data_IF_026703670431
#
_entry.id   IF_026703670431
#
_cell.length_a   1.000
_cell.length_b   1.000
_cell.length_c   1.000
_cell.angle_alpha   90.00
_cell.angle_beta   90.00
_cell.angle_gamma   90.00
#
_symmetry.space_group_name_H-M   'P 1'
#
loop_
_entity.id
_entity.type
_entity.pdbx_description
1 polymer ?
#
# COMPACT_ATOMS: atom_id res chain seq x y z
N UNK A 1 2.72 -20.78 14.01
CA UNK A 1 2.89 -20.29 15.22
C UNK A 1 2.14 -18.81 14.53
N UNK A 2 1.43 -18.33 15.67
CA UNK A 2 0.82 -16.77 15.76
C UNK A 2 2.00 -15.94 15.87
N UNK A 3 2.15 -14.76 14.83
CA UNK A 3 2.91 -13.76 14.89
C UNK A 3 3.04 -13.05 15.85
N UNK A 4 3.55 -12.13 16.17
CA UNK A 4 3.53 -10.86 17.35
C UNK A 4 2.42 -10.63 17.78
N UNK A 5 2.06 -10.09 18.34
CA UNK A 5 0.57 -8.84 18.45
C UNK A 5 1.35 -7.74 18.78
N UNK A 6 0.77 -6.85 18.16
CA UNK A 6 1.42 -5.24 17.64
C UNK A 6 0.20 -4.13 18.18
N UNK A 7 -0.20 -3.23 18.92
CA UNK A 7 -1.17 -2.53 18.86
C UNK A 7 -0.78 -1.50 17.25
N UNK A 8 -1.97 -0.67 17.00
CA UNK A 8 -1.97 0.03 15.84
C UNK A 8 -0.78 1.11 15.73
N UNK A 9 -0.63 2.28 17.28
CA UNK A 9 0.55 2.94 17.03
C UNK A 9 1.71 2.50 17.50
N UNK A 10 2.07 1.04 17.84
CA UNK A 10 3.11 0.62 17.39
C UNK A 10 3.53 0.22 16.00
N UNK A 11 2.59 -0.44 15.47
CA UNK A 11 2.50 -0.89 13.53
C UNK A 11 3.03 0.59 12.88
N UNK A 12 2.87 1.99 13.46
CA UNK A 12 2.89 3.00 12.78
C UNK A 12 4.44 3.34 13.29
N UNK A 13 4.44 3.51 14.11
CA UNK A 13 6.16 3.69 14.75
C UNK A 13 7.19 2.89 14.05
N UNK A 14 6.86 1.86 14.24
CA UNK A 14 7.93 0.23 13.61
C UNK A 14 7.95 0.48 11.55
N UNK A 15 6.88 0.70 11.50
CA UNK A 15 7.39 1.44 10.43
C UNK A 15 7.81 2.92 9.53
N UNK A 16 7.27 3.79 10.25
CA UNK A 16 8.48 5.10 10.39
C UNK A 16 9.44 4.58 10.69
N UNK A 17 10.25 4.27 12.09
CA UNK A 17 11.56 4.06 12.32
C UNK A 17 12.51 3.15 11.41
N UNK A 18 11.34 1.81 10.85
CA UNK A 18 12.20 0.85 9.75
C UNK A 18 12.48 1.61 8.46
N UNK A 19 12.05 2.78 8.10
CA UNK A 19 12.48 3.57 6.82
C UNK A 19 13.37 4.68 7.25
N UNK A 20 12.99 5.51 8.22
CA UNK A 20 13.66 6.28 8.83
C UNK A 20 15.05 6.03 9.54
N UNK A 21 15.15 5.22 9.68
CA UNK A 21 16.63 4.40 10.87
C UNK A 21 17.33 3.90 9.58
N UNK A 22 16.72 2.44 9.29
CA UNK A 22 17.15 1.78 8.36
C UNK A 22 17.44 2.37 7.10
N UNK A 23 16.61 2.32 5.94
CA UNK A 23 16.64 3.24 5.06
C UNK A 23 16.72 4.52 4.53
N UNK A 24 17.14 5.32 5.59
CA UNK A 24 17.90 7.07 5.49
C UNK A 24 16.67 7.84 4.93
N UNK A 25 15.13 7.58 5.39
CA UNK A 25 14.22 8.21 4.41
C UNK A 25 14.12 9.50 5.60
N UNK A 26 13.24 10.38 5.37
CA UNK A 26 13.15 11.70 6.05
C UNK A 26 11.60 11.55 6.40
N UNK A 27 11.07 11.04 7.71
CA UNK A 27 9.97 11.26 8.58
C UNK A 27 9.58 12.55 8.08
N UNK A 28 8.38 12.45 7.57
CA UNK A 28 7.34 13.59 7.43
C UNK A 28 6.42 13.78 8.00
N UNK A 29 5.32 14.86 8.96
CA UNK A 29 4.54 14.19 9.27
C UNK A 29 3.21 13.93 8.26
N UNK A 30 2.26 13.88 8.64
CA UNK A 30 1.12 13.79 7.45
C UNK A 30 0.34 15.09 7.07
N UNK A 31 0.39 14.91 6.06
CA UNK A 31 -0.29 17.05 5.30
C UNK A 31 -1.09 16.70 5.54
N UNK A 32 -1.99 18.10 5.71
CA UNK A 32 -3.51 18.61 5.92
C UNK A 32 -3.93 17.56 4.95
N UNK A 33 -5.49 17.16 5.46
CA UNK A 33 -6.26 16.69 4.32
C UNK A 33 -7.02 17.34 3.56
N UNK A 34 -7.28 18.61 3.94
CA UNK A 34 -7.50 19.82 2.46
C UNK A 34 -5.81 19.79 1.70
N UNK A 35 -6.35 19.42 0.07
CA UNK A 35 -5.73 19.37 -0.60
C UNK A 35 -4.74 21.28 -1.01
N UNK A 36 -3.51 21.18 -1.15
CA UNK A 36 -3.02 22.12 -1.66
C UNK A 36 -3.15 22.41 -2.88
N UNK A 37 -3.38 23.18 -3.39
CA UNK A 37 -3.02 23.63 -4.86
C UNK A 37 -3.10 22.50 -5.59
N UNK A 38 -4.22 21.88 -5.30
CA UNK A 38 -4.96 20.88 -6.26
C UNK A 38 -5.89 20.55 -6.36
N UNK A 39 -6.83 20.88 -7.31
CA UNK A 39 -8.43 21.12 -7.57
C UNK A 39 -8.53 19.87 -8.08
N UNK A 40 -8.30 19.02 -8.14
CA UNK A 40 -8.52 17.36 -8.80
C UNK A 40 -9.14 16.50 -7.55
N UNK A 41 -8.61 17.11 -6.08
CA UNK A 41 -9.00 16.19 -5.58
C UNK A 41 -10.12 17.22 -3.89
N UNK A 42 -11.16 16.50 -3.55
CA UNK A 42 -11.59 17.16 -2.45
C UNK A 42 -11.19 16.91 -1.55
N UNK A 43 -10.69 15.76 -0.98
CA UNK A 43 -9.79 15.59 0.35
C UNK A 43 -8.55 14.58 0.04
N UNK A 44 -7.36 14.35 0.75
CA UNK A 44 -6.19 13.89 0.29
C UNK A 44 -6.56 12.37 0.33
N UNK A 45 -6.48 11.74 -0.58
CA UNK A 45 -6.69 10.53 -0.57
C UNK A 45 -5.77 9.62 -0.76
N UNK A 46 -4.99 9.70 -0.75
CA UNK A 46 -3.38 8.43 -0.70
C UNK A 46 -2.36 9.38 -0.22
N UNK A 47 -0.93 8.37 0.29
CA UNK A 47 -0.23 9.07 0.30
C UNK A 47 0.61 9.74 -0.09
N UNK A 48 0.97 9.90 -1.57
CA UNK A 48 1.28 10.25 -2.76
C UNK A 48 0.61 11.89 -3.24
N UNK A 49 -0.66 11.97 -3.08
CA UNK A 49 -0.92 13.13 -3.76
C UNK A 49 -0.41 14.07 -2.96
N UNK A 50 -0.49 14.69 -2.09
CA UNK A 50 0.09 15.39 -1.96
C UNK A 50 1.80 16.35 -2.15
N UNK A 51 2.11 15.26 -2.64
CA UNK A 51 3.79 14.91 -3.37
C UNK A 51 3.65 15.20 -4.86
N UNK A 52 2.83 15.71 -5.82
CA UNK A 52 2.59 15.28 -7.08
C UNK A 52 3.62 15.93 -7.46
N UNK A 53 4.48 17.50 -7.28
CA UNK A 53 5.36 18.02 -7.76
C UNK A 53 6.52 17.51 -7.36
N UNK A 54 6.77 16.74 -6.31
CA UNK A 54 7.80 15.91 -6.46
C UNK A 54 8.26 15.10 -7.54
N UNK A 55 7.04 14.26 -7.72
CA UNK A 55 6.88 13.03 -8.60
C UNK A 55 7.49 13.29 -9.41
N UNK A 56 7.19 14.72 -10.09
CA UNK A 56 6.86 15.26 -11.73
C UNK A 56 8.51 15.82 -12.18
N UNK A 57 9.02 16.26 -10.73
CA UNK A 57 10.09 17.10 -10.65
C UNK A 57 10.45 18.57 -10.84
N UNK A 58 8.16 19.14 -10.48
CA UNK A 58 8.30 20.64 -10.82
C UNK A 58 9.19 20.95 -9.48
N UNK A 59 8.80 20.50 -8.33
CA UNK A 59 9.60 21.30 -7.19
C UNK A 59 10.48 20.23 -6.75
N UNK A 60 11.74 20.73 -5.95
CA UNK A 60 12.74 19.84 -5.52
C UNK A 60 11.91 19.26 -4.19
N UNK A 61 12.25 17.74 -3.60
CA UNK A 61 11.58 17.17 -2.48
C UNK A 61 12.65 17.75 -1.38
N UNK A 62 12.57 17.76 0.25
CA UNK A 62 13.46 18.03 1.26
C UNK A 62 14.39 16.98 1.03
N UNK A 63 13.99 15.91 0.42
CA UNK A 63 14.94 14.44 0.51
C UNK A 63 14.54 13.53 -0.23
N UNK A 64 15.47 12.77 -0.90
CA UNK A 64 14.95 12.15 -2.65
C UNK A 64 14.31 11.11 -1.55
N UNK A 65 14.24 10.56 -0.58
CA UNK A 65 13.77 9.36 0.12
C UNK A 65 12.66 9.78 1.54
N UNK A 66 11.70 9.74 0.98
CA UNK A 66 10.85 10.35 2.28
C UNK A 66 9.28 9.45 2.86
N UNK A 67 9.06 9.41 4.12
CA UNK A 67 8.19 7.90 4.69
C UNK A 67 7.37 9.44 5.29
N UNK A 68 6.21 8.80 5.28
CA UNK A 68 4.94 9.23 6.07
C UNK A 68 3.85 7.88 6.44
N UNK A 69 2.86 8.84 7.81
CA UNK A 69 2.00 8.32 7.87
C UNK A 69 0.48 9.37 7.60
N UNK A 70 0.35 9.27 6.39
CA UNK A 70 -0.40 9.98 5.18
C UNK A 70 -2.06 9.63 6.26
N UNK A 71 -2.90 10.48 6.73
CA UNK A 71 -4.20 10.43 6.77
C UNK A 71 -4.99 10.97 5.34
N UNK A 72 -5.73 9.99 5.18
CA UNK A 72 -7.07 9.81 4.24
C UNK A 72 -8.10 9.58 4.41
N UNK A 73 -8.92 10.57 3.51
CA UNK A 73 -10.54 9.74 3.09
C UNK A 73 -10.72 9.84 2.06
N UNK A 74 -11.24 8.37 1.51
CA UNK A 74 -11.85 8.20 0.58
C UNK A 74 -13.29 7.93 0.74
N UNK A 75 -14.49 8.46 0.17
CA UNK A 75 -16.03 8.77 -0.05
C UNK A 75 -16.43 8.00 -0.92
N UNK A 76 -15.69 7.35 -1.80
CA UNK A 76 -16.20 6.54 -3.01
C UNK A 76 -16.39 4.76 -2.29
N UNK A 77 -15.72 4.69 -1.06
CA UNK A 77 -15.67 3.53 -0.66
C UNK A 77 -16.87 2.87 0.15
N UNK A 78 -17.55 4.09 0.31
CA UNK A 78 -18.82 4.59 1.71
C UNK A 78 -20.11 3.42 1.24
N UNK A 79 -20.09 2.80 0.19
CA UNK A 79 -21.34 1.85 0.01
C UNK A 79 -20.78 0.38 0.61
N UNK A 80 -19.29 0.35 0.69
CA UNK A 80 -18.49 -0.78 1.25
C UNK A 80 -18.55 -0.84 3.01
N UNK A 81 -18.81 0.05 3.17
CA UNK A 81 -18.87 0.14 4.43
C UNK A 81 -19.79 -0.63 5.60
N UNK A 82 -19.38 -1.63 6.38
CA UNK A 82 -20.05 -2.39 7.03
C UNK A 82 -20.62 -4.13 5.93
N UNK A 83 -20.08 -3.64 4.71
CA UNK A 83 -20.45 -5.10 3.42
C UNK A 83 -18.69 -5.92 3.59
N UNK A 84 -17.78 -4.70 4.01
CA UNK A 84 -16.77 -5.60 3.56
C UNK A 84 -15.43 -5.43 5.36
N UNK A 85 -14.89 -6.16 5.20
CA UNK A 85 -13.65 -5.97 6.71
C UNK A 85 -12.90 -5.24 6.24
N UNK A 86 -12.19 -4.53 5.06
CA UNK A 86 -11.57 -4.03 4.58
C UNK A 86 -11.69 -2.73 4.18
N UNK A 87 -12.58 -1.79 4.55
CA UNK A 87 -13.33 -0.27 3.82
C UNK A 87 -13.43 0.40 5.18
N UNK A 88 -12.84 1.56 4.50
CA UNK A 88 -13.13 2.34 5.83
C UNK A 88 -13.13 4.01 5.20
N UNK A 89 -13.55 4.72 5.21
CA UNK A 89 -13.98 6.58 4.86
C UNK A 89 -12.84 6.89 5.10
N UNK A 90 -12.03 6.87 6.57
CA UNK A 90 -10.95 7.44 7.31
C UNK A 90 -10.23 6.20 7.50
N UNK A 91 -8.79 6.20 6.99
CA UNK A 91 -7.56 5.40 7.43
C UNK A 91 -6.32 6.40 7.19
N UNK A 92 -5.57 5.31 7.39
CA UNK A 92 -4.16 5.97 7.74
C UNK A 92 -3.37 4.93 6.94
N UNK A 93 -2.71 5.67 5.81
CA UNK A 93 -1.69 5.09 4.95
C UNK A 93 -0.28 5.53 5.30
N UNK A 94 0.43 4.46 5.57
CA UNK A 94 1.73 4.24 5.72
C UNK A 94 2.35 4.39 4.40
N UNK A 95 3.71 5.16 3.91
CA UNK A 95 3.88 5.34 2.52
C UNK A 95 5.74 5.43 2.77
N UNK A 96 6.38 4.77 2.01
CA UNK A 96 7.99 5.11 1.73
C UNK A 96 7.96 5.63 0.06
N UNK A 97 8.90 6.99 -0.09
CA UNK A 97 9.15 7.41 -1.25
C UNK A 97 10.30 7.64 -1.45
N UNK A 98 10.74 7.35 -3.12
CA UNK A 98 11.61 7.71 -3.59
C UNK A 98 11.71 8.57 -4.86
N UNK A 99 11.61 9.95 -4.98
CA UNK A 99 11.91 10.65 -6.09
C UNK A 99 13.56 10.64 -6.81
N UNK A 100 13.83 9.50 -7.98
CA UNK A 100 14.89 8.97 -8.39
C UNK A 100 15.60 8.52 -7.57
N UNK A 101 15.83 7.92 -6.87
CA UNK A 101 16.55 7.72 -5.78
C UNK A 101 16.73 6.18 -5.83
N UNK A 102 16.44 5.01 -5.41
CA UNK A 102 15.89 3.88 -5.31
C UNK A 102 14.58 3.83 -6.05
N UNK A 103 14.66 2.33 -6.97
CA UNK A 103 13.59 1.95 -7.85
C UNK A 103 12.77 0.38 -7.13
N UNK A 104 12.46 -0.49 -8.06
CA UNK A 104 11.78 -1.68 -8.08
C UNK A 104 12.86 -2.52 -7.15
N UNK A 105 13.77 -3.03 -6.99
CA UNK A 105 14.31 -3.87 -6.47
C UNK A 105 14.08 -3.59 -5.36
N UNK A 106 14.80 -2.51 -4.35
CA UNK A 106 14.58 -1.82 -2.71
C UNK A 106 13.47 -1.71 -2.51
N UNK A 107 13.03 -1.10 -3.33
CA UNK A 107 10.86 -1.04 -2.51
C UNK A 107 10.63 -2.57 -2.73
N UNK A 108 10.35 -3.66 -3.66
CA UNK A 108 10.44 -5.00 -3.30
C UNK A 108 10.89 -5.58 -2.14
N UNK A 109 11.99 -5.53 -2.14
CA UNK A 109 12.94 -6.43 -0.86
C UNK A 109 12.99 -5.60 0.29
N UNK A 110 12.12 -4.41 0.80
CA UNK A 110 11.99 -3.70 1.77
C UNK A 110 10.59 -3.81 2.01
N UNK A 111 9.57 -3.88 1.18
CA UNK A 111 8.47 -4.25 1.56
C UNK A 111 8.49 -6.03 1.97
N UNK A 112 9.11 -6.55 1.95
CA UNK A 112 9.27 -7.69 2.02
C UNK A 112 10.06 -8.30 3.34
N UNK A 113 10.75 -7.60 3.40
CA UNK A 113 11.59 -7.97 5.23
C UNK A 113 10.91 -6.79 6.09
N UNK A 114 9.82 -6.01 5.71
CA UNK A 114 9.63 -5.21 6.71
C UNK A 114 7.81 -6.09 7.30
N UNK A 115 7.12 -6.70 6.20
CA UNK A 115 6.37 -7.45 6.74
C UNK A 115 6.63 -8.59 7.63
N UNK A 116 7.81 -9.54 7.14
CA UNK A 116 8.31 -10.54 7.43
C UNK A 116 9.05 -10.44 8.66
N UNK A 117 10.51 -9.16 8.65
CA UNK A 117 11.22 -9.62 9.61
C UNK A 117 10.90 -8.93 10.86
N UNK A 118 10.72 -7.74 10.50
CA UNK A 118 9.76 -6.69 11.56
C UNK A 118 8.86 -6.86 11.95
N UNK A 119 7.20 -6.91 11.08
CA UNK A 119 6.23 -7.07 11.76
C UNK A 119 5.78 -8.86 11.96
N UNK A 120 7.42 -9.74 11.40
CA UNK A 120 6.87 -10.80 11.71
C UNK A 120 5.58 -12.02 10.62
N UNK A 121 5.23 -11.33 10.09
CA UNK A 121 4.21 -12.47 8.74
C UNK A 121 4.84 -13.44 8.87
N UNK A 122 3.66 -14.70 8.78
CA UNK A 122 3.44 -15.65 7.88
C UNK A 122 4.19 -15.75 6.39
N UNK A 123 5.65 -15.89 5.66
CA UNK A 123 5.83 -15.54 4.57
C UNK A 123 5.69 -17.13 3.68
N UNK A 124 4.56 -18.01 4.31
CA UNK A 124 3.58 -18.65 3.13
C UNK A 124 2.46 -18.13 3.25
N UNK A 125 1.98 -17.23 3.50
CA UNK A 125 1.24 -16.30 4.10
C UNK A 125 0.64 -15.49 2.74
N UNK A 126 1.64 -15.14 2.61
CA UNK A 126 2.02 -13.93 1.98
C UNK A 126 2.14 -14.00 -0.05
N UNK A 127 1.73 -13.22 -0.74
CA UNK A 127 1.24 -13.92 -1.94
C UNK A 127 1.65 -12.10 -2.77
N UNK A 128 2.43 -12.07 -3.72
CA UNK A 128 2.90 -10.94 -4.55
C UNK A 128 2.24 -11.37 -5.69
N UNK A 129 1.41 -10.13 -6.71
CA UNK A 129 1.09 -9.65 -7.73
C UNK A 129 2.01 -8.49 -8.55
N UNK A 130 2.01 -8.82 -9.58
CA UNK A 130 2.45 -7.81 -10.59
C UNK A 130 1.68 -7.73 -11.81
N UNK A 131 2.00 -6.47 -12.53
CA UNK A 131 1.81 -5.93 -13.57
C UNK A 131 2.23 -6.91 -14.44
N UNK A 132 0.87 -7.52 -15.47
CA UNK A 132 1.33 -8.66 -16.37
C UNK A 132 2.15 -8.51 -17.11
N UNK A 133 2.70 -7.29 -17.49
CA UNK A 133 3.71 -7.16 -18.38
C UNK A 133 5.31 -6.51 -17.78
N UNK A 134 5.44 -7.04 -16.43
CA UNK A 134 6.35 -6.00 -15.72
C UNK A 134 7.36 -7.54 -15.19
N UNK A 135 7.86 -7.93 -16.30
CA UNK A 135 8.83 -9.06 -16.09
C UNK A 135 9.87 -9.02 -14.89
N UNK A 136 10.28 -7.41 -14.86
CA UNK A 136 11.67 -7.18 -14.03
C UNK A 136 10.70 -7.05 -12.34
N UNK A 137 9.82 -7.03 -12.03
CA UNK A 137 9.13 -7.26 -10.48
C UNK A 137 8.82 -8.58 -10.10
N UNK A 138 8.58 -9.00 -11.56
CA UNK A 138 8.44 -10.80 -11.44
C UNK A 138 9.59 -11.25 -11.01
N UNK A 139 10.66 -11.05 -11.49
CA UNK A 139 12.37 -11.55 -11.52
C UNK A 139 12.44 -11.33 -10.18
N UNK A 140 12.30 -10.25 -9.77
CA UNK A 140 12.64 -9.66 -8.37
C UNK A 140 12.36 -10.49 -7.21
N UNK A 141 10.53 -10.79 -7.47
CA UNK A 141 10.10 -11.47 -6.49
C UNK A 141 10.94 -12.95 -6.52
N UNK A 142 10.71 -13.75 -7.54
CA UNK A 142 11.18 -14.68 -7.99
C UNK A 142 12.46 -15.31 -7.92
N UNK A 143 13.47 -14.24 -8.33
CA UNK A 143 14.82 -15.01 -8.30
C UNK A 143 15.58 -14.15 -6.94
N UNK A 144 15.39 -13.01 -6.66
CA UNK A 144 15.64 -12.52 -5.47
C UNK A 144 15.05 -12.78 -4.11
N UNK A 145 13.95 -12.56 -3.97
CA UNK A 145 13.21 -12.73 -3.08
C UNK A 145 12.91 -14.21 -2.52
N UNK A 146 12.98 -14.98 -3.52
CA UNK A 146 12.84 -16.42 -3.82
C UNK A 146 11.33 -16.78 -3.69
N UNK A 147 10.63 -15.94 -4.34
CA UNK A 147 9.16 -16.48 -3.91
C UNK A 147 8.56 -17.79 -5.20
N UNK A 148 8.02 -18.82 -5.19
CA UNK A 148 7.78 -19.84 -6.22
C UNK A 148 6.84 -18.95 -6.97
N UNK A 149 7.46 -19.24 -8.10
CA UNK A 149 6.05 -18.64 -9.23
C UNK A 149 4.70 -18.94 -9.17
N UNK A 150 4.72 -20.19 -8.70
CA UNK A 150 3.01 -20.45 -8.39
C UNK A 150 2.47 -19.50 -7.62
N UNK A 151 2.71 -18.79 -6.91
CA UNK A 151 2.80 -18.11 -5.85
C UNK A 151 2.44 -16.64 -6.03
N UNK A 152 3.56 -15.83 -7.52
CA UNK A 152 3.29 -14.45 -8.08
C UNK A 152 2.29 -14.05 -9.00
N UNK A 153 1.62 -13.32 -8.75
CA UNK A 153 0.18 -13.46 -9.51
C UNK A 153 0.33 -12.48 -10.90
N UNK A 154 -0.56 -12.52 -11.76
CA UNK A 154 -0.55 -11.73 -12.81
C UNK A 154 -1.57 -10.87 -13.48
N UNK A 155 -1.47 -9.55 -12.58
CA UNK A 155 -2.74 -9.10 -13.38
C UNK A 155 -2.84 -7.73 -14.12
N UNK A 156 -3.86 -7.35 -14.78
CA UNK A 156 -3.83 -6.66 -16.28
C UNK A 156 -3.93 -4.95 -15.09
N UNK A 157 -4.46 -4.38 -16.12
CA UNK A 157 -4.19 -2.88 -15.89
C UNK A 157 -5.15 -2.32 -14.35
N UNK A 158 -6.14 -2.66 -14.80
CA UNK A 158 -7.15 -2.70 -14.03
C UNK A 158 -7.36 -3.18 -12.17
N UNK A 159 -6.14 -4.15 -12.17
CA UNK A 159 -5.40 -4.81 -10.74
C UNK A 159 -3.71 -4.13 -10.62
N UNK A 160 -3.26 -4.07 -11.29
CA UNK A 160 -1.78 -3.72 -10.95
C UNK A 160 -1.16 -2.88 -11.88
N UNK A 161 -2.13 -1.54 -11.98
CA UNK A 161 -1.57 -0.64 -12.92
C UNK A 161 -2.42 0.81 -11.73
N UNK A 162 -1.64 1.69 -11.17
CA UNK A 162 -2.27 2.48 -10.37
C UNK A 162 -1.95 3.76 -11.09
N UNK A 163 -3.21 4.58 -11.06
CA UNK A 163 -3.69 6.08 -11.97
C UNK A 163 -4.53 6.74 -10.95
N UNK A 164 -4.67 7.92 -10.69
CA UNK A 164 -5.31 8.53 -10.51
C UNK A 164 -5.91 9.83 -11.22
N UNK A 165 -6.47 9.92 -12.03
CA UNK A 165 -6.85 11.00 -13.19
C UNK A 165 -5.66 11.31 -14.15
N UNK A 166 -5.37 12.88 -14.03
CA UNK A 166 -4.23 13.06 -14.48
C UNK A 166 -3.04 13.15 -13.56
N UNK A 167 -1.66 12.50 -13.73
CA UNK A 167 -0.31 12.95 -13.09
C UNK A 167 -0.06 11.56 -12.95
N UNK A 168 1.38 11.84 -12.03
CA UNK A 168 2.02 10.54 -11.81
C UNK A 168 1.29 9.29 -12.07
N UNK A 169 2.18 7.97 -12.35
CA UNK A 169 1.59 6.89 -12.58
C UNK A 169 2.31 5.81 -13.05
N UNK A 170 1.85 4.16 -13.01
CA UNK A 170 2.60 3.25 -13.22
C UNK A 170 2.59 2.22 -12.52
N UNK A 171 2.98 1.11 -13.46
CA UNK A 171 2.44 -0.45 -13.25
C UNK A 171 3.16 -0.63 -11.40
N UNK A 172 2.18 -1.24 -10.31
CA UNK A 172 2.50 -1.83 -9.16
C UNK A 172 2.73 -3.59 -9.10
N UNK A 173 3.20 -3.30 -7.62
CA UNK A 173 3.07 -4.54 -7.26
C UNK A 173 2.54 -4.84 -5.72
N UNK A 174 1.60 -5.10 -5.77
CA UNK A 174 0.52 -5.45 -4.42
C UNK A 174 1.12 -7.05 -3.49
N UNK A 175 1.11 -6.63 -2.09
CA UNK A 175 1.42 -8.20 -1.59
C UNK A 175 0.12 -8.27 -0.50
N UNK A 176 -0.28 -9.19 -1.14
CA UNK A 176 -1.49 -9.89 -0.23
C UNK A 176 -1.31 -10.83 0.95
N UNK A 177 -2.08 -11.08 2.17
CA UNK A 177 -2.17 -12.13 3.19
C UNK A 177 -3.36 -12.85 3.04
N UNK A 178 -2.57 -14.28 3.51
CA UNK A 178 -3.86 -15.03 2.90
C UNK A 178 -4.63 -15.14 4.73
N UNK A 179 -5.79 -14.86 4.94
CA UNK A 179 -6.37 -14.74 6.19
C UNK A 179 -7.16 -15.94 6.88
N UNK A 180 -7.02 -16.72 5.73
CA UNK A 180 -7.52 -18.20 5.88
C UNK A 180 -8.90 -18.45 5.34
N UNK A 181 -9.10 -19.42 5.03
CA UNK A 181 -10.39 -19.97 4.69
C UNK A 181 -11.77 -19.28 4.90
N UNK A 182 -11.69 -19.33 6.32
CA UNK A 182 -12.82 -18.79 7.30
C UNK A 182 -13.18 -17.80 6.57
N UNK A 183 -12.51 -16.81 6.36
CA UNK A 183 -12.73 -15.13 5.57
C UNK A 183 -13.13 -15.14 4.06
N UNK A 184 -12.96 -16.42 3.37
CA UNK A 184 -13.14 -16.95 1.83
C UNK A 184 -14.96 -16.64 1.76
N UNK A 185 -15.04 -16.54 0.47
CA UNK A 185 -16.59 -16.74 -0.41
C UNK A 185 -17.21 -18.16 -0.07
N UNK A 186 -16.04 -19.65 0.27
CA UNK A 186 -16.58 -20.61 0.08
C UNK A 186 -16.32 -21.19 -1.41
N UNK A 187 -16.16 -20.26 -2.66
CA UNK A 187 -16.37 -21.14 -3.59
C UNK A 187 -14.99 -21.61 -4.12
N UNK A 188 -15.15 -22.77 -4.91
CA UNK A 188 -14.12 -23.82 -5.36
C UNK A 188 -13.15 -22.37 -6.43
N UNK A 189 -12.05 -22.65 -5.94
CA UNK A 189 -11.27 -21.28 -7.14
C UNK A 189 -10.96 -20.21 -6.05
N UNK A 190 -11.21 -19.78 -5.24
CA UNK A 190 -10.71 -18.97 -4.19
C UNK A 190 -9.36 -18.73 -4.27
N UNK A 191 -8.96 -17.69 -4.73
CA UNK A 191 -7.42 -16.92 -4.85
C UNK A 191 -7.39 -15.30 -4.76
N UNK A 192 -5.79 -15.16 -4.59
CA UNK A 192 -5.62 -13.76 -4.96
C UNK A 192 -6.58 -12.98 -6.03
N UNK A 193 -6.84 -11.78 -5.67
CA UNK A 193 -7.87 -11.41 -6.78
C UNK A 193 -9.11 -11.17 -6.68
N UNK A 194 -9.61 -12.86 -5.67
CA UNK A 194 -11.17 -12.94 -5.55
C UNK A 194 -11.50 -11.54 -4.75
N UNK A 195 -12.40 -11.06 -4.79
CA UNK A 195 -13.57 -9.73 -4.08
C UNK A 195 -13.89 -10.04 -2.58
N UNK A 196 -13.73 -11.45 -2.22
CA UNK A 196 -14.12 -11.85 -0.75
C UNK A 196 -12.78 -11.43 0.34
N UNK A 197 -12.83 -11.55 1.81
CA UNK A 197 -11.98 -10.77 2.80
C UNK A 197 -10.90 -11.82 3.32
N UNK A 198 -10.78 -12.98 2.70
CA UNK A 198 -9.43 -14.07 2.43
C UNK A 198 -7.89 -13.19 2.10
N UNK A 199 -8.02 -12.94 0.89
CA UNK A 199 -6.93 -12.21 0.77
C UNK A 199 -6.99 -10.96 0.43
N UNK A 200 -6.47 -10.23 1.69
CA UNK A 200 -6.07 -8.72 1.83
C UNK A 200 -5.06 -7.92 1.65
N UNK A 201 -4.90 -7.40 0.61
CA UNK A 201 -3.90 -6.56 -0.16
C UNK A 201 -3.53 -5.72 1.55
N UNK A 202 -2.22 -6.06 1.74
CA UNK A 202 -1.39 -5.24 2.99
C UNK A 202 -0.93 -4.10 2.35
N UNK A 203 -0.02 -4.45 1.46
CA UNK A 203 0.75 -3.52 0.46
C UNK A 203 0.86 -2.69 -0.92
N UNK A 204 1.01 -1.91 -1.62
CA UNK A 204 1.21 -1.77 -2.90
C UNK A 204 2.37 -0.80 -3.03
N UNK A 205 3.49 -1.30 -4.21
CA UNK A 205 4.80 -0.67 -4.92
C UNK A 205 4.22 -0.61 -6.08
N UNK A 206 3.98 1.04 -6.08
CA UNK A 206 3.49 1.76 -7.17
C UNK A 206 5.37 2.06 -7.70
N UNK A 207 5.70 1.78 -9.07
CA UNK A 207 6.62 1.51 -9.63
C UNK A 207 6.00 3.52 -10.92
N UNK A 208 6.18 4.15 -10.11
CA UNK A 208 5.98 5.70 -10.89
C UNK A 208 6.46 6.15 -11.94
N UNK A 209 6.29 5.75 -13.18
CA UNK A 209 7.64 6.31 -14.31
C UNK A 209 6.56 6.76 -15.45
N UNK A 210 5.48 6.89 -15.24
CA UNK A 210 4.73 7.64 -16.37
C UNK A 210 3.80 8.84 -15.76
N UNK A 211 3.29 10.21 -17.09
CA UNK A 211 2.45 10.69 -16.32
C UNK A 211 1.24 10.94 -17.32
N UNK A 212 0.47 10.89 -16.70
CA UNK A 212 -1.44 10.42 -17.44
C UNK A 212 -1.55 12.09 -17.83
N UNK A 213 -1.95 12.51 -18.98
CA UNK A 213 -2.43 13.47 -19.25
C UNK A 213 -3.85 14.10 -18.76
N UNK A 214 -4.66 12.64 -18.29
CA UNK A 214 -5.70 12.89 -17.98
C UNK A 214 -7.05 12.33 -19.11
N UNK A 215 -6.42 11.77 -20.50
CA UNK A 215 -7.09 11.34 -21.43
C UNK A 215 -6.62 10.19 -22.50
N UNK A 216 -5.79 9.31 -21.17
CA UNK A 216 -4.90 8.41 -21.68
C UNK A 216 -3.89 8.09 -22.00
N UNK A 217 -3.32 9.80 -22.41
CA UNK A 217 -1.90 9.52 -23.02
C UNK A 217 -0.82 9.42 -21.98
N UNK A 218 0.29 8.71 -22.16
CA UNK A 218 1.07 8.41 -21.43
C UNK A 218 2.26 8.70 -21.60
N UNK A 219 3.24 9.69 -20.90
CA UNK A 219 4.67 10.22 -21.39
C UNK A 219 5.24 9.51 -20.17
N UNK A 220 6.55 9.02 -20.47
CA UNK A 220 8.00 9.04 -19.49
C UNK A 220 7.87 10.22 -18.68
N UNK A 221 7.93 9.77 -17.51
CA UNK A 221 8.57 10.85 -16.40
C UNK A 221 9.99 10.76 -16.77
N UNK A 222 10.91 11.86 -16.45
CA UNK A 222 12.06 12.35 -16.61
C UNK A 222 13.18 11.56 -15.22
N UNK A 223 12.48 10.97 -14.25
CA UNK A 223 12.88 10.29 -13.39
C UNK A 223 11.90 9.10 -13.09
N UNK A 224 12.25 7.72 -12.67
CA UNK A 224 11.74 7.20 -12.32
C UNK A 224 11.38 7.05 -10.81
N UNK A 225 10.42 7.24 -9.98
CA UNK A 225 10.05 7.13 -8.57
C UNK A 225 9.54 5.86 -7.71
N UNK A 226 9.30 5.54 -6.91
CA UNK A 226 8.27 5.22 -5.98
C UNK A 226 7.21 5.80 -5.10
N UNK A 227 6.30 5.48 -5.54
CA UNK A 227 5.34 5.36 -4.84
C UNK A 227 4.49 4.24 -3.53
N UNK A 228 4.92 3.95 -2.51
CA UNK A 228 4.26 2.98 -1.95
C UNK A 228 3.03 3.35 -1.07
N UNK A 229 2.31 1.94 -0.74
CA UNK A 229 0.77 2.44 0.00
C UNK A 229 0.55 1.16 0.88
N UNK A 230 0.41 1.19 2.07
CA UNK A 230 0.09 0.46 2.95
C UNK A 230 -1.03 0.82 3.95
N UNK A 231 -2.28 0.20 4.13
CA UNK A 231 -3.36 0.86 4.85
C UNK A 231 -2.85 0.51 6.28
N UNK A 232 -2.20 1.06 7.18
CA UNK A 232 -2.39 1.51 9.01
C UNK A 232 -3.26 -0.10 9.43
N UNK A 233 -4.84 0.16 9.21
CA UNK A 233 -6.04 -0.62 9.81
C UNK A 233 -6.20 -1.65 9.15
N UNK A 234 -5.69 -1.78 8.00
CA UNK A 234 -5.89 -3.49 7.28
C UNK A 234 -4.50 -4.12 7.62
N UNK A 235 -3.27 -3.46 7.93
CA UNK A 235 -2.21 -4.59 8.53
C UNK A 235 -2.18 -4.61 9.90
N UNK A 236 -3.27 -3.63 10.57
CA UNK A 236 -3.57 -3.79 12.06
C UNK A 236 -4.23 -5.27 12.42
N UNK A 237 -5.40 -5.09 11.44
CA UNK A 237 -6.59 -6.21 11.29
C UNK A 237 -5.59 -7.45 11.56
N UNK A 238 -4.51 -7.18 10.18
CA UNK A 238 -3.98 -8.68 9.84
C UNK A 238 -3.16 -9.18 11.37
N UNK A 239 -2.45 -8.17 11.95
CA UNK A 239 -1.30 -8.33 12.82
C UNK A 239 -2.23 -8.76 14.21
N UNK A 240 -3.76 -7.58 14.65
CA UNK A 240 -4.30 -8.42 15.82
C UNK A 240 -5.32 -9.95 15.51
N UNK A 241 -5.16 -10.26 14.61
CA UNK A 241 -6.30 -11.35 13.55
C UNK A 241 -7.35 -10.70 14.12
N UNK A 242 -8.35 -9.74 13.93
CA UNK A 242 -9.36 -9.37 13.96
C UNK A 242 -10.49 -9.27 12.92
N UNK A 243 -11.01 -9.48 12.79
CA UNK A 243 -12.39 -9.67 11.95
C UNK A 243 -12.49 -8.45 10.71
N UNK A 244 -12.26 -7.25 11.12
CA UNK A 244 -12.92 -5.97 10.44
C UNK A 244 -12.34 -4.41 11.22
N UNK A 245 -11.90 -3.81 10.25
CA UNK A 245 -11.40 -2.76 10.98
C UNK A 245 -11.57 -1.82 11.96
N UNK A 246 -12.67 -1.68 11.86
CA UNK A 246 -13.55 -1.68 13.01
C UNK A 246 -13.27 -2.47 14.68
N UNK A 247 -12.84 -3.29 14.82
CA UNK A 247 -12.30 -4.08 15.45
C UNK A 247 -10.98 -4.34 15.88
N UNK A 248 -9.91 -2.84 15.18
CA UNK A 248 -8.76 -2.79 15.85
C UNK A 248 -9.16 -1.99 17.04
N UNK A 249 -7.87 -2.52 17.34
CA UNK A 249 -7.23 -1.39 19.16
C UNK A 249 -7.80 -0.31 19.47
N UNK A 250 -7.43 0.64 18.13
CA UNK A 250 -7.74 1.83 18.84
C UNK A 250 -9.05 2.30 17.98
N UNK A 251 -9.74 1.44 17.14
CA UNK A 251 -11.28 1.80 16.73
C UNK A 251 -12.10 1.41 17.62
N UNK A 252 -11.56 0.35 18.42
CA UNK A 252 -12.81 -0.46 19.10
C UNK A 252 -12.99 0.91 20.42
N UNK A 253 -12.80 1.48 20.91
CA UNK A 253 -12.62 2.67 21.70
C UNK A 253 -13.54 3.60 21.71
N UNK A 254 -13.69 4.18 20.23
CA UNK A 254 -15.10 4.72 19.17
C UNK A 254 -16.23 4.09 19.30
N UNK A 255 -15.84 2.55 18.78
CA UNK A 255 -17.07 1.75 18.59
C UNK A 255 -18.20 1.00 19.51
N UNK A 256 -17.27 1.30 21.05
CA UNK A 256 -17.80 1.50 21.93
C UNK A 256 -18.41 2.05 22.98
N UNK A 257 -18.22 3.18 22.69
CA UNK A 257 -18.75 4.54 23.05
C UNK A 257 -19.89 4.98 21.93
N UNK A 258 -20.22 4.66 20.76
CA UNK A 258 -21.40 4.41 20.27
C UNK A 258 -22.35 3.42 19.96
N UNK A 259 -22.00 2.07 20.26
CA UNK A 259 -22.69 0.95 20.55
C UNK A 259 -22.97 0.98 22.59
#
# INVERSE_FOLDING_TARGET
MSHPYYGLNELREMFLSYFERKNGHLRLPSFSLIPQNDMSLLLINAGMAPMKPWFKGEEEPPRHRVCTCQKCIRTGDIDNIGHTDRHGTFFEMLGNFSFGDYFKKEAITWSWEFLTEVVGLEKDRLYPSVYQDDDEAFNIWHEKIGIPEDRIFRFGKEDNFWEHGAGPCGPCSEIYYDRGPEHGCGKPGCTVGCDCDRYIEVWNNVFTQFDNDGHNNYTELKQKNIDTGMGLERLACVVQNVNSLFDVDTVMHITNKVS
#
